data_IF_041303083765
#
_entry.id   IF_041303083765
#
_cell.length_a   1.000
_cell.length_b   1.000
_cell.length_c   1.000
_cell.angle_alpha   90.00
_cell.angle_beta   90.00
_cell.angle_gamma   90.00
#
_symmetry.space_group_name_H-M   'P 1'
#
loop_
_entity.id
_entity.type
_entity.pdbx_description
1 polymer ?
#
# COMPACT_ATOMS: atom_id res chain seq x y z
N UNK A 1 22.84 -41.76 -54.98
CA UNK A 1 21.83 -40.97 -54.42
C UNK A 1 21.41 -41.38 -53.25
N UNK A 2 21.59 -41.08 -52.41
CA UNK A 2 21.02 -41.22 -50.95
C UNK A 2 19.94 -40.18 -50.32
N UNK A 3 19.07 -40.89 -49.97
CA UNK A 3 17.74 -40.16 -49.62
C UNK A 3 17.83 -40.22 -47.75
N UNK A 4 17.91 -38.69 -47.28
CA UNK A 4 17.69 -39.03 -46.07
C UNK A 4 16.55 -38.24 -45.62
N UNK A 5 15.61 -39.46 -44.86
CA UNK A 5 14.66 -38.76 -44.50
C UNK A 5 14.39 -37.82 -42.81
N UNK A 6 14.06 -37.07 -42.65
CA UNK A 6 14.08 -35.94 -41.69
C UNK A 6 12.89 -36.27 -41.17
N UNK A 7 12.89 -36.79 -39.59
CA UNK A 7 11.91 -37.26 -38.95
C UNK A 7 11.48 -35.96 -37.88
N UNK A 8 10.54 -35.43 -38.36
CA UNK A 8 10.40 -34.03 -37.00
C UNK A 8 9.84 -34.50 -35.83
N UNK A 9 10.08 -34.68 -34.78
CA UNK A 9 9.90 -34.93 -33.68
C UNK A 9 8.45 -33.82 -33.12
N UNK A 10 7.16 -34.06 -33.25
CA UNK A 10 6.39 -33.21 -32.95
C UNK A 10 6.64 -33.40 -31.02
N UNK A 11 6.86 -31.61 -30.03
CA UNK A 11 7.13 -32.12 -28.73
C UNK A 11 5.86 -31.96 -27.93
N UNK A 12 5.65 -32.88 -27.75
CA UNK A 12 3.99 -32.86 -26.83
C UNK A 12 4.18 -32.33 -25.50
N UNK A 13 3.93 -31.26 -25.63
CA UNK A 13 4.04 -30.15 -23.94
C UNK A 13 3.27 -30.69 -22.81
N UNK A 14 3.68 -31.73 -22.05
CA UNK A 14 3.09 -32.32 -20.80
C UNK A 14 2.43 -30.82 -19.96
N UNK A 15 1.54 -30.02 -20.18
CA UNK A 15 1.04 -29.70 -19.02
C UNK A 15 0.78 -30.40 -17.71
N UNK A 16 1.47 -30.35 -16.91
CA UNK A 16 1.25 -31.31 -15.59
C UNK A 16 0.14 -31.00 -15.27
N UNK A 17 -0.80 -32.55 -15.02
CA UNK A 17 -2.25 -32.38 -14.40
C UNK A 17 -2.37 -31.76 -13.01
N UNK A 18 -1.58 -31.45 -11.89
CA UNK A 18 -1.61 -30.88 -11.14
C UNK A 18 -1.93 -29.52 -11.03
N UNK A 19 -1.62 -28.89 -11.99
CA UNK A 19 -1.73 -27.15 -11.82
C UNK A 19 -3.53 -27.33 -12.66
N UNK A 20 -4.08 -27.75 -13.08
CA UNK A 20 -5.61 -28.06 -14.08
C UNK A 20 -6.66 -28.67 -12.35
N UNK A 21 -5.80 -29.58 -11.87
CA UNK A 21 -7.07 -29.85 -10.58
C UNK A 21 -6.63 -28.81 -9.56
N UNK A 22 -5.77 -27.90 -9.60
CA UNK A 22 -6.13 -26.79 -8.68
C UNK A 22 -6.67 -25.63 -9.11
N UNK A 23 -6.35 -25.28 -10.51
CA UNK A 23 -7.06 -23.75 -10.80
C UNK A 23 -9.07 -24.73 -10.67
N UNK A 24 -9.59 -25.35 -11.09
CA UNK A 24 -10.85 -26.16 -11.27
C UNK A 24 -11.39 -25.91 -9.75
N UNK A 25 -10.60 -26.33 -8.47
CA UNK A 25 -10.86 -25.86 -7.36
C UNK A 25 -10.93 -24.64 -6.91
N UNK A 26 -10.02 -23.98 -7.24
CA UNK A 26 -10.62 -22.48 -7.07
C UNK A 26 -11.96 -21.89 -7.41
N UNK A 27 -12.06 -22.56 -8.81
CA UNK A 27 -13.22 -22.03 -9.92
C UNK A 27 -14.59 -22.73 -8.88
N UNK A 28 -14.15 -24.01 -8.36
CA UNK A 28 -15.67 -24.68 -7.25
C UNK A 28 -16.27 -23.57 -6.17
N UNK A 29 -14.41 -23.34 -5.34
CA UNK A 29 -14.73 -22.34 -4.30
C UNK A 29 -15.52 -21.40 -4.88
N UNK A 30 -14.78 -20.30 -5.66
CA UNK A 30 -15.64 -19.32 -5.67
C UNK A 30 -16.81 -18.94 -6.58
N UNK A 31 -17.61 -19.74 -7.21
CA UNK A 31 -18.81 -20.48 -7.52
C UNK A 31 -19.21 -20.77 -6.14
N UNK A 32 -19.04 -21.22 -5.17
CA UNK A 32 -19.58 -22.20 -4.09
C UNK A 32 -20.39 -20.29 -3.25
N UNK A 33 -18.92 -19.46 -3.28
CA UNK A 33 -18.54 -18.89 -2.37
C UNK A 33 -20.16 -17.66 -3.03
N UNK A 34 -19.79 -17.37 -4.66
CA UNK A 34 -20.45 -16.33 -4.56
C UNK A 34 -22.06 -16.81 -4.76
N UNK A 35 -22.69 -18.27 -4.75
CA UNK A 35 -23.99 -18.51 -4.39
C UNK A 35 -24.17 -18.53 -3.28
N UNK A 36 -23.58 -18.50 -2.02
CA UNK A 36 -24.02 -18.65 -0.85
C UNK A 36 -23.82 -16.83 -0.34
N UNK A 37 -23.05 -16.12 -0.63
CA UNK A 37 -22.99 -14.94 -0.59
C UNK A 37 -22.96 -13.76 -1.61
N UNK A 38 -23.72 -13.45 -2.19
CA UNK A 38 -23.98 -12.67 -3.73
C UNK A 38 -23.76 -11.27 -3.05
N UNK A 39 -23.85 -10.72 -2.29
CA UNK A 39 -23.35 -9.38 -1.51
C UNK A 39 -22.24 -9.10 -0.80
N UNK A 40 -20.95 -10.15 -1.50
CA UNK A 40 -19.73 -10.12 -1.09
C UNK A 40 -18.90 -10.39 -2.49
N UNK A 41 -18.16 -9.71 -2.29
CA UNK A 41 -17.02 -9.54 -3.18
C UNK A 41 -15.55 -10.56 -2.71
N UNK A 42 -15.89 -11.61 -3.14
CA UNK A 42 -14.45 -12.84 -3.34
C UNK A 42 -13.71 -12.36 -3.99
N UNK A 43 -12.13 -12.39 -3.96
CA UNK A 43 -11.10 -12.01 -4.81
C UNK A 43 -10.28 -12.96 -4.87
N UNK A 44 -8.82 -13.05 -5.10
CA UNK A 44 -7.52 -13.47 -4.59
C UNK A 44 -7.73 -14.81 -4.13
N UNK A 45 -8.46 -15.87 -4.63
CA UNK A 45 -8.64 -17.64 -4.18
C UNK A 45 -7.29 -17.99 -4.33
N UNK A 46 -6.33 -18.61 -3.79
CA UNK A 46 -5.03 -19.15 -3.25
C UNK A 46 -5.09 -19.92 -2.33
N UNK A 47 -3.96 -21.25 -2.95
CA UNK A 47 -4.05 -22.03 -2.42
C UNK A 47 -3.26 -21.85 -0.95
N UNK A 48 -3.09 -22.14 0.27
CA UNK A 48 -2.02 -22.32 1.41
C UNK A 48 -1.40 -22.90 1.54
N UNK A 49 0.04 -23.39 2.33
CA UNK A 49 0.60 -24.37 2.68
C UNK A 49 -0.33 -26.04 3.91
N UNK A 50 -1.72 -25.05 3.93
CA UNK A 50 -2.26 -26.22 4.70
C UNK A 50 -2.88 -26.94 4.13
N UNK A 51 -3.22 -28.35 3.03
CA UNK A 51 -3.88 -28.75 2.42
C UNK A 51 -5.08 -28.80 2.40
N UNK A 52 -5.93 -28.63 1.46
CA UNK A 52 -7.68 -28.31 1.34
C UNK A 52 -7.96 -26.85 2.30
N UNK A 53 -6.91 -25.80 2.48
CA UNK A 53 -7.55 -24.80 3.32
C UNK A 53 -7.03 -23.03 2.33
N UNK A 54 -8.02 -22.61 1.58
CA UNK A 54 -7.75 -21.90 0.75
C UNK A 54 -7.59 -20.15 1.33
N UNK A 55 -7.00 -19.08 0.70
CA UNK A 55 -7.14 -17.84 1.13
C UNK A 55 -7.72 -17.24 0.34
N UNK A 56 -8.48 -16.49 0.83
CA UNK A 56 -9.45 -15.34 -0.08
C UNK A 56 -9.83 -14.41 0.05
N UNK A 57 -9.51 -12.78 -0.44
CA UNK A 57 -9.93 -11.75 0.00
C UNK A 57 -11.11 -11.35 -0.50
N UNK A 58 -11.47 -10.59 1.08
CA UNK A 58 -13.16 -10.00 1.07
C UNK A 58 -12.72 -8.34 1.16
N UNK A 59 -12.76 -7.88 0.00
CA UNK A 59 -12.57 -6.45 0.13
C UNK A 59 -10.74 -6.01 0.84
N UNK A 60 -10.68 -5.41 1.96
CA UNK A 60 -9.83 -5.23 2.65
C UNK A 60 -9.31 -6.02 3.33
N UNK A 61 -9.94 -6.90 3.58
CA UNK A 61 -10.02 -8.18 4.87
C UNK A 61 -9.36 -9.60 3.79
N UNK A 62 -8.71 -10.51 4.66
CA UNK A 62 -8.21 -11.72 4.61
C UNK A 62 -9.11 -12.55 5.08
N UNK A 63 -9.57 -13.93 4.85
CA UNK A 63 -9.90 -15.04 5.13
C UNK A 63 -9.46 -16.60 4.80
N UNK A 64 -9.42 -17.65 5.32
CA UNK A 64 -9.36 -18.56 5.08
C UNK A 64 -10.28 -19.89 5.14
N UNK A 65 -10.73 -20.16 3.81
CA UNK A 65 -12.05 -21.09 3.82
C UNK A 65 -11.65 -22.43 3.32
N UNK A 66 -11.96 -23.71 4.11
CA UNK A 66 -12.49 -24.80 3.16
C UNK A 66 -12.54 -25.33 1.62
N UNK A 67 -11.92 -26.13 1.15
CA UNK A 67 -12.50 -26.51 -0.16
C UNK A 67 -13.58 -26.82 -0.83
N UNK A 68 -14.61 -26.71 0.25
CA UNK A 68 -16.00 -26.78 0.27
C UNK A 68 -16.54 -25.59 0.24
N UNK A 69 -15.85 -24.45 0.30
CA UNK A 69 -16.68 -23.63 0.40
C UNK A 69 -17.55 -22.65 2.01
N UNK A 70 -17.75 -23.86 3.00
CA UNK A 70 -18.38 -23.63 4.05
C UNK A 70 -18.18 -23.44 5.16
N UNK A 71 -16.98 -23.38 5.49
CA UNK A 71 -16.46 -23.01 6.83
C UNK A 71 -14.94 -21.97 6.64
N UNK A 72 -15.49 -21.18 7.41
CA UNK A 72 -14.39 -19.66 7.34
C UNK A 72 -13.73 -19.48 8.40
N UNK A 73 -12.22 -19.09 8.52
CA UNK A 73 -11.62 -19.01 9.49
C UNK A 73 -10.94 -17.65 9.11
N UNK A 74 -11.04 -16.80 10.25
CA UNK A 74 -10.56 -15.86 10.98
C UNK A 74 -9.64 -15.44 11.36
N UNK A 75 -8.69 -14.93 10.82
CA UNK A 75 -7.11 -14.78 11.73
C UNK A 75 -5.73 -14.78 11.37
N UNK A 76 -4.39 -14.78 12.15
CA UNK A 76 -3.23 -15.24 11.19
C UNK A 76 -2.56 -16.90 11.00
N UNK A 77 -2.22 -17.00 9.61
CA UNK A 77 -1.37 -18.39 9.32
C UNK A 77 0.10 -17.67 9.56
N UNK A 78 0.44 -18.36 10.47
CA UNK A 78 1.58 -18.40 10.88
C UNK A 78 2.46 -19.13 10.91
N UNK A 79 3.89 -19.48 10.10
CA UNK A 79 4.53 -20.42 9.91
C UNK A 79 5.95 -20.35 10.53
N UNK A 80 5.66 -20.86 11.94
CA UNK A 80 6.31 -21.36 13.04
C UNK A 80 7.49 -21.55 13.01
N UNK A 81 7.99 -22.08 11.20
CA UNK A 81 9.48 -22.82 11.08
C UNK A 81 10.41 -21.22 10.65
N UNK A 82 10.03 -20.61 9.82
CA UNK A 82 10.16 -19.77 9.57
C UNK A 82 9.88 -18.49 10.14
N UNK A 83 9.25 -18.53 11.21
CA UNK A 83 8.90 -17.10 11.92
C UNK A 83 8.20 -16.41 11.26
N UNK A 84 7.54 -16.66 10.71
CA UNK A 84 6.73 -15.94 9.82
C UNK A 84 5.38 -16.04 9.78
N UNK A 85 4.81 -14.71 9.50
CA UNK A 85 3.36 -14.33 9.27
C UNK A 85 2.62 -14.24 7.98
N UNK A 86 2.60 -15.25 7.89
CA UNK A 86 1.90 -15.12 6.24
C UNK A 86 0.75 -14.33 5.69
N UNK A 87 0.02 -14.74 6.61
CA UNK A 87 -1.35 -13.12 6.83
C UNK A 87 -0.74 -11.83 6.36
N UNK A 88 0.19 -11.60 7.27
CA UNK A 88 0.05 -10.04 7.38
C UNK A 88 1.11 -10.04 6.48
N UNK A 89 2.06 -10.54 5.82
CA UNK A 89 2.53 -10.10 4.50
C UNK A 89 1.51 -10.15 3.21
N UNK A 90 0.61 -11.13 3.67
CA UNK A 90 -0.48 -10.72 2.15
C UNK A 90 -0.89 -9.41 2.32
N UNK A 91 -1.67 -9.16 3.96
CA UNK A 91 -2.34 -8.06 3.68
C UNK A 91 -1.22 -6.43 3.65
N UNK A 92 -0.01 -6.90 3.83
CA UNK A 92 0.96 -5.60 3.50
C UNK A 92 0.79 -5.62 1.80
N UNK A 93 1.07 -6.75 1.26
CA UNK A 93 0.79 -6.31 -0.38
C UNK A 93 -0.13 -6.00 -0.85
N UNK A 94 -1.60 -6.57 -0.44
CA UNK A 94 -2.69 -5.91 -1.12
C UNK A 94 -2.98 -4.33 -0.84
N UNK A 95 -2.48 -4.27 0.57
CA UNK A 95 -2.02 -2.24 0.84
C UNK A 95 -1.02 -1.67 -0.20
N UNK A 96 -0.37 -2.21 -0.91
CA UNK A 96 0.74 -1.80 -1.60
C UNK A 96 0.08 -0.57 -2.65
N UNK A 97 0.35 0.61 -2.97
CA UNK A 97 0.11 1.70 -3.67
C UNK A 97 0.67 1.76 -4.82
N UNK A 98 0.73 1.95 -6.03
CA UNK A 98 1.70 2.42 -7.54
C UNK A 98 1.94 3.85 -7.17
N UNK A 99 3.62 3.78 -6.27
CA UNK A 99 3.77 5.29 -6.02
C UNK A 99 4.31 5.89 -7.31
N UNK A 100 4.92 5.28 -8.45
CA UNK A 100 4.73 5.76 -9.67
C UNK A 100 3.37 6.66 -10.19
N UNK A 101 2.15 6.19 -9.90
CA UNK A 101 1.26 7.01 -10.33
C UNK A 101 0.67 8.33 -9.64
N UNK A 102 1.39 8.27 -8.23
CA UNK A 102 1.26 9.44 -7.73
C UNK A 102 1.00 10.99 -8.63
N UNK A 103 -0.10 12.03 -8.11
CA UNK A 103 0.45 12.93 -8.76
C UNK A 103 1.05 14.50 -7.76
N UNK A 104 2.61 13.55 -7.87
CA UNK A 104 3.43 14.70 -7.11
C UNK A 104 3.21 16.15 -6.82
N UNK A 105 2.92 16.71 -7.86
CA UNK A 105 2.48 18.33 -8.23
C UNK A 105 1.60 18.58 -7.48
N UNK A 106 0.56 17.94 -7.62
CA UNK A 106 -0.62 17.99 -5.78
C UNK A 106 0.31 17.91 -4.80
N UNK A 107 1.76 17.81 -4.17
CA UNK A 107 2.13 17.59 -2.84
C UNK A 107 3.06 18.55 -3.23
N UNK A 108 3.06 18.70 -1.54
CA UNK A 108 4.26 19.90 -1.09
C UNK A 108 5.32 18.87 -0.83
N UNK A 109 6.66 19.43 -1.55
CA UNK A 109 7.88 18.71 -1.91
C UNK A 109 8.99 19.50 -0.88
N UNK A 110 9.45 18.78 0.29
CA UNK A 110 10.49 18.90 1.08
C UNK A 110 11.69 17.76 0.69
N UNK A 111 12.88 19.13 0.24
CA UNK A 111 14.64 17.92 0.27
C UNK A 111 15.20 17.97 1.56
N UNK A 112 15.65 17.02 1.52
CA UNK A 112 17.14 16.85 2.92
C UNK A 112 18.09 16.40 2.70
N UNK A 113 18.79 16.65 2.26
CA UNK A 113 20.41 16.02 2.01
C UNK A 113 20.42 16.11 0.85
N UNK A 114 20.74 14.70 -0.32
CA UNK A 114 21.12 14.72 -1.14
C UNK A 114 19.17 14.22 -2.20
N UNK A 115 18.49 14.04 -1.10
CA UNK A 115 17.14 13.78 -1.36
C UNK A 115 16.79 12.15 -2.20
N UNK A 116 17.94 11.64 -2.47
CA UNK A 116 17.77 10.22 -3.20
C UNK A 116 16.80 9.20 -2.94
N UNK A 117 16.28 8.93 -1.45
CA UNK A 117 15.33 8.23 -1.21
C UNK A 117 13.92 9.08 -1.18
N UNK A 118 12.72 8.66 -1.70
CA UNK A 118 11.35 9.26 -1.89
C UNK A 118 10.23 8.79 -0.74
N UNK A 119 9.76 9.47 -0.70
CA UNK A 119 8.75 9.37 0.65
C UNK A 119 7.10 10.04 0.60
N UNK A 120 6.02 9.79 0.33
CA UNK A 120 4.69 10.34 0.10
C UNK A 120 3.89 9.81 1.55
N UNK A 121 3.83 10.90 1.93
CA UNK A 121 3.19 11.47 3.15
C UNK A 121 1.46 11.94 2.96
N UNK A 122 0.25 11.11 3.55
CA UNK A 122 -0.66 11.94 3.89
C UNK A 122 -0.93 12.38 5.49
N UNK A 123 -1.15 13.72 5.18
CA UNK A 123 -1.50 14.99 6.05
C UNK A 123 -1.91 15.40 6.53
N UNK A 124 -2.56 15.52 7.85
CA UNK A 124 -3.94 16.54 8.39
C UNK A 124 -2.99 17.57 9.12
N UNK A 125 -3.41 18.77 8.61
CA UNK A 125 -2.54 20.04 9.58
C UNK A 125 -3.19 20.50 11.04
N UNK A 126 -4.36 19.81 11.41
CA UNK A 126 -4.77 19.82 12.65
C UNK A 126 -4.27 18.80 13.95
N UNK A 127 -4.20 17.54 12.84
CA UNK A 127 -4.10 15.97 13.47
C UNK A 127 -2.35 16.68 14.42
N UNK A 128 -2.64 15.88 15.27
CA UNK A 128 -1.67 15.94 16.32
C UNK A 128 -0.45 15.13 16.08
N UNK A 129 -0.82 13.95 15.84
CA UNK A 129 -0.34 12.77 15.10
C UNK A 129 1.17 13.40 14.05
N UNK A 130 1.13 14.26 12.81
CA UNK A 130 1.05 14.53 12.04
C UNK A 130 2.30 15.51 12.56
N UNK A 131 1.66 16.29 13.80
CA UNK A 131 2.48 17.47 14.14
C UNK A 131 4.27 16.75 14.41
N UNK A 132 3.67 15.61 15.38
CA UNK A 132 4.66 14.65 15.65
C UNK A 132 5.81 13.97 14.74
N UNK A 133 5.14 13.46 13.54
CA UNK A 133 5.95 13.02 12.40
C UNK A 133 6.47 14.42 11.50
N UNK A 134 6.74 15.06 11.62
CA UNK A 134 7.12 16.41 11.00
C UNK A 134 8.64 16.54 11.76
N UNK A 135 8.47 16.45 13.27
CA UNK A 135 9.57 16.36 13.87
C UNK A 135 10.77 15.37 13.82
N UNK A 136 9.73 14.16 13.43
CA UNK A 136 10.66 12.79 12.88
C UNK A 136 11.17 13.36 12.02
N UNK A 137 10.43 13.53 10.82
CA UNK A 137 11.13 13.54 9.25
C UNK A 137 11.77 14.83 9.28
N UNK A 138 12.11 15.82 10.34
CA UNK A 138 13.28 16.70 10.53
C UNK A 138 14.32 16.03 10.79
N UNK A 139 14.72 15.18 11.51
CA UNK A 139 16.06 14.12 11.61
C UNK A 139 16.56 13.30 10.76
N UNK A 140 15.28 13.13 9.50
CA UNK A 140 15.61 12.46 8.27
C UNK A 140 16.74 13.09 7.41
N UNK A 141 17.75 12.73 6.56
CA UNK A 141 18.86 12.78 5.75
C UNK A 141 18.68 12.14 4.57
N UNK A 142 19.22 12.77 3.50
CA UNK A 142 19.08 12.00 2.08
C UNK A 142 17.77 11.57 1.39
N UNK A 143 16.75 12.57 2.23
CA UNK A 143 15.23 12.24 1.76
C UNK A 143 14.01 13.44 0.87
N UNK A 144 13.80 12.93 -0.14
CA UNK A 144 12.80 13.81 -0.55
C UNK A 144 11.30 13.09 -0.07
N UNK A 145 10.66 14.37 0.48
CA UNK A 145 9.17 13.79 0.77
C UNK A 145 8.60 14.70 -0.30
N UNK A 146 7.30 13.93 -0.40
CA UNK A 146 6.28 14.94 -0.89
C UNK A 146 4.22 14.45 0.28
N UNK A 147 4.25 15.43 0.92
CA UNK A 147 3.37 15.56 1.66
C UNK A 147 2.17 16.17 1.04
N UNK A 148 0.88 15.63 0.79
CA UNK A 148 -0.28 15.58 0.17
C UNK A 148 -1.08 16.10 1.38
N UNK A 149 -1.54 17.33 1.36
CA UNK A 149 -2.67 17.64 2.00
C UNK A 149 -3.71 16.74 2.81
N UNK A 150 -4.41 16.46 3.59
CA UNK A 150 -5.46 15.31 3.87
C UNK A 150 -6.14 15.72 4.74
N UNK A 151 -6.63 16.78 4.74
CA UNK A 151 -7.94 17.44 6.06
C UNK A 151 -8.82 16.38 6.03
N UNK A 152 -9.54 15.88 7.58
CA UNK A 152 -9.71 15.16 7.73
C UNK A 152 -10.98 15.85 8.23
N UNK A 153 -11.68 16.39 7.67
CA UNK A 153 -12.65 17.28 8.06
C UNK A 153 -13.94 16.72 9.39
N UNK A 154 -14.21 15.86 9.24
CA UNK A 154 -15.41 15.11 10.22
C UNK A 154 -14.72 15.05 11.75
N UNK A 155 -13.19 15.26 11.59
CA UNK A 155 -12.54 15.41 13.07
C UNK A 155 -11.99 16.44 13.12
N UNK A 156 -11.43 17.09 12.09
CA UNK A 156 -10.75 18.42 12.66
C UNK A 156 -12.02 19.46 11.17
N UNK A 157 -12.44 20.30 11.41
CA UNK A 157 -13.73 20.87 10.25
C UNK A 157 -12.90 22.40 9.97
N UNK A 158 -11.82 22.85 10.51
CA UNK A 158 -11.26 23.48 10.07
C UNK A 158 -10.24 23.00 9.24
N UNK A 159 -9.75 22.41 8.96
CA UNK A 159 -8.27 21.53 8.50
C UNK A 159 -8.60 21.83 7.12
N UNK A 160 -9.67 21.65 6.57
CA UNK A 160 -9.49 21.86 4.79
C UNK A 160 -8.97 23.63 4.81
N UNK A 161 -9.60 24.81 5.49
CA UNK A 161 -9.37 26.25 4.76
C UNK A 161 -7.70 25.94 5.36
N UNK A 162 -7.32 25.31 6.56
CA UNK A 162 -5.86 25.61 7.17
C UNK A 162 -4.98 25.05 5.68
N UNK A 163 -5.50 23.62 5.42
CA UNK A 163 -4.34 23.64 4.09
C UNK A 163 -4.77 24.18 2.95
N UNK A 164 -5.96 25.01 2.63
CA UNK A 164 -6.03 25.53 1.25
C UNK A 164 -5.25 27.01 1.72
N UNK A 165 -4.98 27.48 2.74
CA UNK A 165 -4.12 29.07 3.16
C UNK A 165 -2.27 28.22 2.82
N UNK A 166 -2.15 27.46 3.51
CA UNK A 166 -1.05 26.74 3.79
C UNK A 166 -0.24 26.37 2.08
N UNK A 167 -1.30 25.91 1.10
CA UNK A 167 -0.95 25.48 -0.35
C UNK A 167 -0.81 26.73 -1.17
N UNK A 168 -1.95 27.48 -0.63
CA UNK A 168 -1.85 29.31 -1.41
C UNK A 168 -0.40 30.11 -0.84
N UNK A 169 0.03 29.85 0.43
CA UNK A 169 1.17 30.85 0.64
C UNK A 169 2.18 30.54 -0.24
N UNK A 170 2.80 31.50 -0.77
CA UNK A 170 4.44 31.98 -1.67
C UNK A 170 5.03 31.02 -1.41
N UNK A 171 5.45 30.11 -0.01
CA UNK A 171 6.23 29.53 0.41
C UNK A 171 5.62 28.24 0.88
N UNK A 172 5.20 27.17 0.18
CA UNK A 172 4.43 26.05 0.86
C UNK A 172 5.24 25.51 1.71
N UNK A 173 6.23 25.21 1.61
CA UNK A 173 7.13 24.24 2.26
C UNK A 173 7.48 24.83 4.12
N UNK A 174 7.92 25.70 4.10
CA UNK A 174 8.12 26.98 5.31
C UNK A 174 6.38 27.28 5.90
N UNK A 175 5.54 27.83 4.96
CA UNK A 175 4.10 27.71 5.68
C UNK A 175 3.91 26.23 6.69
N UNK A 176 3.61 25.38 5.88
CA UNK A 176 3.99 23.94 6.12
C UNK A 176 4.09 23.58 7.64
N UNK A 177 5.70 23.77 7.62
CA UNK A 177 6.60 23.67 8.71
C UNK A 177 6.37 24.56 9.96
N UNK A 178 6.25 26.06 9.56
CA UNK A 178 5.65 26.51 10.90
C UNK A 178 4.27 26.44 11.48
N UNK A 179 3.27 25.95 10.58
CA UNK A 179 1.64 25.64 11.08
C UNK A 179 2.37 24.40 12.03
N UNK A 180 2.95 23.33 11.60
CA UNK A 180 2.77 21.91 11.97
C UNK A 180 4.18 22.08 13.09
N UNK A 181 5.48 22.82 12.89
CA UNK A 181 6.06 22.69 13.97
C UNK A 181 6.47 23.97 15.33
N UNK A 182 5.73 25.14 14.66
CA UNK A 182 5.33 26.19 15.32
C UNK A 182 3.66 26.51 15.74
N UNK A 183 3.19 25.94 15.17
CA UNK A 183 1.43 26.53 15.31
C UNK A 183 0.70 27.20 14.82
N UNK A 184 2.34 27.92 13.78
CA UNK A 184 1.70 29.61 13.16
C UNK A 184 1.19 28.87 11.99
N UNK A 185 -0.48 29.45 11.88
CA UNK A 185 -1.18 29.35 10.71
C UNK A 185 -0.53 30.82 9.59
N UNK A 186 -0.77 30.29 8.35
CA UNK A 186 -0.75 30.95 7.25
C UNK A 186 -1.88 32.11 7.89
N UNK A 187 -1.50 33.25 6.99
CA UNK A 187 -2.76 34.11 6.79
C UNK A 187 -3.59 33.23 5.98
N UNK A 188 -5.54 33.43 5.44
CA UNK A 188 -6.50 33.52 4.79
C UNK A 188 -5.81 33.43 3.19
N UNK A 189 -6.04 32.38 2.50
CA UNK A 189 -5.31 32.61 1.09
C UNK A 189 -6.37 31.83 0.28
N UNK A 190 -7.18 32.29 -0.77
CA UNK A 190 -7.82 31.47 -1.59
C UNK A 190 -6.90 31.46 -3.26
N UNK A 191 -6.66 30.03 -3.69
CA UNK A 191 -5.94 30.11 -5.33
C UNK A 191 -6.43 28.77 -5.60
N UNK A 192 -6.09 28.28 -6.62
CA UNK A 192 -6.28 26.79 -7.37
C UNK A 192 -5.73 26.04 -6.62
N UNK A 193 -5.96 24.98 -5.79
CA UNK A 193 -5.45 24.22 -5.14
C UNK A 193 -5.83 22.69 -5.06
N UNK A 194 -5.00 21.42 -5.07
CA UNK A 194 -5.42 20.17 -5.18
C UNK A 194 -6.31 19.40 -3.73
N UNK A 195 -6.91 20.16 -2.97
CA UNK A 195 -7.18 19.61 -1.69
C UNK A 195 -8.51 18.58 -1.72
N UNK A 196 -9.02 18.95 -2.47
CA UNK A 196 -10.57 18.03 -3.02
C UNK A 196 -9.76 16.67 -3.70
N UNK A 197 -8.59 16.73 -4.43
CA UNK A 197 -8.32 15.85 -5.29
C UNK A 197 -7.13 14.97 -4.65
N UNK A 198 -6.21 15.55 -3.50
CA UNK A 198 -6.15 15.30 -2.68
C UNK A 198 -6.84 14.02 -1.65
N UNK A 199 -8.35 14.48 -1.36
CA UNK A 199 -8.56 13.70 -0.23
C UNK A 199 -9.63 12.66 -1.31
N UNK A 200 -10.00 13.11 -2.13
CA UNK A 200 -10.33 12.05 -3.37
C UNK A 200 -9.82 11.23 -3.51
N UNK A 201 -8.02 11.36 -3.56
CA UNK A 201 -6.86 10.49 -4.12
C UNK A 201 -6.46 9.69 -2.09
N UNK A 202 -6.45 9.84 -1.70
CA UNK A 202 -6.21 9.38 -0.08
C UNK A 202 -7.70 8.26 0.04
N UNK A 203 -8.77 8.33 -0.76
CA UNK A 203 -10.25 7.29 -0.22
C UNK A 203 -9.69 6.22 -1.03
N UNK A 204 -9.33 6.80 -2.10
CA UNK A 204 -9.28 5.85 -3.57
C UNK A 204 -7.99 5.02 -2.83
N UNK A 205 -6.66 5.24 -2.24
CA UNK A 205 -5.73 4.81 -1.70
C UNK A 205 -6.02 4.13 -0.35
N UNK A 206 -7.22 4.08 -0.11
CA UNK A 206 -7.56 3.24 1.13
C UNK A 206 -6.78 4.19 2.40
N UNK A 207 -6.58 5.28 2.38
CA UNK A 207 -6.09 5.82 3.91
C UNK A 207 -7.02 6.24 4.60
N UNK A 208 -6.90 5.74 5.51
CA UNK A 208 -7.96 5.94 6.50
C UNK A 208 -7.82 7.01 8.00
N UNK A 209 -6.57 6.99 8.15
CA UNK A 209 -6.43 8.09 8.63
C UNK A 209 -4.81 8.64 8.84
N UNK A 210 -4.70 9.70 9.46
CA UNK A 210 -3.15 10.54 9.59
C UNK A 210 -2.59 10.66 10.45
N UNK A 211 -1.06 10.55 10.45
CA UNK A 211 -0.18 10.75 9.07
C UNK A 211 0.10 9.03 8.67
N UNK A 212 -0.17 9.18 7.01
CA UNK A 212 0.14 7.97 6.15
C UNK A 212 1.44 7.99 5.39
N UNK A 213 2.00 7.30 5.72
CA UNK A 213 3.90 7.03 4.99
C UNK A 213 3.75 5.94 3.97
N UNK A 214 4.35 6.44 2.65
CA UNK A 214 4.08 5.19 1.68
C UNK A 214 5.92 5.28 0.86
N UNK A 215 6.35 4.56 0.87
CA UNK A 215 7.70 4.06 0.12
C UNK A 215 7.49 4.10 -1.89
N UNK A 216 8.84 3.96 -2.31
CA UNK A 216 9.00 4.05 -3.28
C UNK A 216 8.16 2.47 -4.02
N UNK A 217 8.13 2.06 -3.00
CA UNK A 217 7.69 0.26 -3.06
C UNK A 217 6.16 0.49 -3.24
N UNK A 218 5.32 1.61 -2.73
CA UNK A 218 4.28 1.41 -2.56
C UNK A 218 3.68 0.75 -1.21
N UNK A 219 4.91 0.46 -0.39
CA UNK A 219 4.85 0.15 1.45
C UNK A 219 3.72 1.14 2.00
N UNK A 220 3.18 0.62 2.93
CA UNK A 220 2.49 2.07 3.76
C UNK A 220 2.73 1.21 5.47
N UNK A 221 3.04 2.23 5.85
CA UNK A 221 3.64 2.78 7.67
C UNK A 221 2.72 3.93 7.77
N UNK A 222 2.16 3.89 8.86
CA UNK A 222 0.86 4.15 9.73
C UNK A 222 1.43 4.53 10.76
N UNK A 223 0.53 5.53 10.81
CA UNK A 223 1.15 6.94 12.10
C UNK A 223 2.26 7.47 12.26
N UNK A 224 2.60 8.13 13.11
CA UNK A 224 3.82 9.14 13.87
C UNK A 224 4.67 7.81 13.97
N UNK A 225 5.09 7.84 13.28
CA UNK A 225 6.45 6.81 13.48
C UNK A 225 7.90 7.31 14.10
N UNK A 226 8.82 7.00 15.04
CA UNK A 226 9.81 7.60 14.93
C UNK A 226 11.24 7.51 13.43
N UNK A 227 11.70 8.60 13.98
CA UNK A 227 12.77 8.56 12.73
C UNK A 227 13.42 7.23 12.46
N UNK A 228 14.30 6.63 13.35
CA UNK A 228 15.03 5.46 13.42
C UNK A 228 14.14 4.22 12.58
N UNK A 229 12.80 4.13 13.15
CA UNK A 229 11.59 3.16 12.11
C UNK A 229 11.44 3.40 10.73
N UNK A 230 11.40 4.87 10.81
CA UNK A 230 11.25 5.73 9.02
C UNK A 230 12.58 5.07 8.71
N UNK A 231 13.42 5.59 9.03
CA UNK A 231 14.96 5.04 8.44
C UNK A 231 15.24 3.62 8.44
N UNK A 232 14.57 2.40 8.53
CA UNK A 232 14.57 0.81 8.34
C UNK A 232 13.10 0.93 7.34
N UNK A 233 12.63 1.88 7.76
CA UNK A 233 11.39 1.11 6.30
C UNK A 233 11.85 1.99 4.97
N UNK A 234 12.75 2.95 4.56
CA UNK A 234 12.85 3.17 3.89
C UNK A 234 14.26 2.24 3.16
N UNK A 235 15.11 1.88 4.19
CA UNK A 235 16.28 1.19 3.86
C UNK A 235 15.81 -0.28 3.29
N UNK A 236 14.76 -0.67 3.94
CA UNK A 236 14.39 -2.21 2.94
C UNK A 236 13.66 -1.54 1.79
N UNK A 237 12.75 -0.20 1.25
CA UNK A 237 12.49 0.08 -0.06
C UNK A 237 13.51 0.32 -0.85
N UNK A 238 14.57 0.68 -0.56
CA UNK A 238 16.05 0.60 -1.32
C UNK A 238 16.49 -0.85 -1.47
N UNK A 239 16.39 -2.09 -1.12
CA UNK A 239 16.66 -3.11 -0.79
C UNK A 239 15.95 -3.54 -2.48
N UNK A 240 16.83 -4.44 -3.55
CA UNK A 240 16.34 -5.12 -4.90
C UNK A 240 15.33 -6.19 -4.39
N UNK A 241 14.09 -6.48 -4.91
CA UNK A 241 13.38 -7.51 -4.16
C UNK A 241 14.46 -8.95 -4.23
N UNK A 242 14.93 -9.25 -3.09
CA UNK A 242 15.59 -10.68 -3.34
C UNK A 242 15.13 -11.66 -4.75
N UNK A 243 15.79 -12.28 -5.45
CA UNK A 243 15.26 -13.53 -6.61
C UNK A 243 14.79 -14.83 -5.74
N UNK A 244 15.13 -14.90 -4.12
CA UNK A 244 14.72 -16.07 -3.85
C UNK A 244 13.27 -16.41 -3.46
N UNK A 245 12.40 -15.90 -4.20
CA UNK A 245 10.89 -15.95 -4.06
C UNK A 245 10.10 -16.66 -5.08
N UNK A 246 10.99 -16.71 -5.91
CA UNK A 246 10.79 -17.73 -7.38
C UNK A 246 11.29 -18.69 -7.65
N UNK A 247 11.29 -20.15 -6.72
CA UNK A 247 11.46 -21.14 -7.72
C UNK A 247 9.96 -21.73 -7.58
N UNK A 248 10.08 -22.31 -8.66
CA UNK A 248 8.94 -22.83 -9.57
C UNK A 248 7.78 -24.16 -9.04
#
# INVERSE_FOLDING_TARGET
MKHATLTLLSGIALTSPVWAAEQDQIAHIEAALKAAYPATAFRDIRPTPLPGIYEVSMGRNLAYVGSDGRYFLFGHLYDMREQRDLTADRLEAARRIDFASLPLADAITTVRGNGSRMLAVFSDPDCPYCRKLEQELAKLDNVTVHTFLYPLVELHPEARQRAIAVWCAPDRAAAWRALMVNGKAPSSAECAHPIDRNIALARKLGVEGTPALFDVRGRHLAGAAPAQRIEAFLAEGDQKPSAEGMQP
#
